data_IF_794572426518
#
_entry.id   IF_794572426518
#
_cell.length_a   1.000
_cell.length_b   1.000
_cell.length_c   1.000
_cell.angle_alpha   90.00
_cell.angle_beta   90.00
_cell.angle_gamma   90.00
#
_symmetry.space_group_name_H-M   'P 1'
#
loop_
_entity.id
_entity.type
_entity.pdbx_description
1 polymer ?
#
# COMPACT_ATOMS: atom_id res chain seq x y z
N UNK A 1 -17.47 -3.08 24.76
CA UNK A 1 -16.44 -4.77 24.80
C UNK A 1 -16.86 -5.98 24.25
N UNK A 2 -17.41 -6.74 25.36
CA UNK A 2 -17.74 -7.93 24.51
C UNK A 2 -18.84 -8.14 23.14
N UNK A 3 -19.72 -7.42 23.00
CA UNK A 3 -20.20 -7.22 21.91
C UNK A 3 -19.26 -6.90 20.77
N UNK A 4 -18.06 -6.05 20.89
CA UNK A 4 -16.97 -5.66 20.23
C UNK A 4 -16.11 -6.37 19.35
N UNK A 5 -15.74 -7.48 20.99
CA UNK A 5 -15.20 -8.77 20.43
C UNK A 5 -15.71 -9.73 19.71
N UNK A 6 -17.07 -9.73 19.84
CA UNK A 6 -17.99 -11.02 18.87
C UNK A 6 -17.75 -10.55 17.28
N UNK A 7 -18.32 -9.01 17.57
CA UNK A 7 -18.62 -8.17 15.87
C UNK A 7 -16.73 -8.59 15.60
N UNK A 8 -15.77 -9.05 16.47
CA UNK A 8 -14.63 -8.95 15.20
C UNK A 8 -14.18 -10.83 15.23
N UNK A 9 -14.89 -11.52 15.24
CA UNK A 9 -14.58 -12.76 15.22
C UNK A 9 -14.48 -13.32 16.30
N UNK A 10 -14.22 -12.97 17.43
CA UNK A 10 -14.11 -13.60 18.56
C UNK A 10 -14.73 -14.10 19.44
N UNK A 11 -15.57 -14.87 18.98
CA UNK A 11 -16.70 -15.17 19.83
C UNK A 11 -16.49 -17.03 20.14
N UNK A 12 -17.11 -17.25 21.98
CA UNK A 12 -17.85 -16.61 22.66
C UNK A 12 -16.85 -15.30 23.25
N UNK A 13 -16.78 -14.17 23.19
CA UNK A 13 -15.93 -13.48 23.59
C UNK A 13 -15.69 -13.65 24.97
N UNK A 14 -16.29 -14.05 26.49
CA UNK A 14 -15.90 -14.81 27.45
C UNK A 14 -14.32 -15.94 27.51
N UNK A 15 -14.12 -16.41 26.24
CA UNK A 15 -12.88 -17.15 26.35
C UNK A 15 -11.73 -16.61 25.98
N UNK A 16 -11.86 -15.10 25.53
CA UNK A 16 -11.19 -14.44 25.33
C UNK A 16 -10.16 -13.27 26.10
N UNK A 17 -10.67 -12.82 27.04
CA UNK A 17 -11.34 -11.95 27.84
C UNK A 17 -10.03 -12.12 29.40
N UNK A 18 -9.84 -13.13 29.40
CA UNK A 18 -9.16 -14.07 30.30
C UNK A 18 -7.97 -14.36 29.76
N UNK A 19 -7.74 -14.11 28.56
CA UNK A 19 -6.34 -14.95 27.92
C UNK A 19 -5.38 -13.82 28.27
N UNK A 20 -4.17 -14.43 28.75
CA UNK A 20 -2.71 -13.56 28.23
C UNK A 20 -2.33 -13.87 26.72
N UNK A 21 -1.84 -12.36 26.15
CA UNK A 21 -0.91 -12.42 25.12
C UNK A 21 -0.75 -13.62 24.23
N UNK A 22 -0.01 -14.39 25.40
CA UNK A 22 0.95 -15.42 24.51
C UNK A 22 -0.13 -16.73 24.65
N UNK A 23 -1.21 -16.56 24.64
CA UNK A 23 -1.89 -17.88 24.58
C UNK A 23 -2.78 -17.63 23.46
N UNK A 24 -2.55 -16.54 22.84
CA UNK A 24 -3.60 -16.13 21.96
C UNK A 24 -2.71 -16.28 20.76
N UNK A 25 -3.08 -16.54 19.13
CA UNK A 25 -2.71 -16.83 17.85
C UNK A 25 -2.52 -15.49 17.52
N UNK A 26 -1.74 -15.11 16.23
CA UNK A 26 -0.97 -13.92 15.98
C UNK A 26 -2.11 -13.05 15.22
N UNK A 27 -3.22 -13.83 14.60
CA UNK A 27 -4.49 -13.12 13.84
C UNK A 27 -5.14 -12.66 15.20
N UNK A 28 -5.48 -13.43 16.05
CA UNK A 28 -6.49 -13.22 17.89
C UNK A 28 -5.68 -11.38 18.05
N UNK A 29 -4.15 -11.24 18.51
CA UNK A 29 -4.00 -10.65 19.26
C UNK A 29 -3.63 -9.08 17.97
N UNK A 30 -3.13 -9.67 16.75
CA UNK A 30 -3.93 -8.23 15.75
C UNK A 30 -5.57 -7.87 15.87
N UNK A 31 -6.52 -8.53 15.68
CA UNK A 31 -7.81 -7.94 15.96
C UNK A 31 -8.07 -7.29 17.06
N UNK A 32 -7.53 -7.68 18.23
CA UNK A 32 -7.22 -7.21 19.68
C UNK A 32 -6.43 -5.65 19.63
N UNK A 33 -5.42 -5.64 18.91
CA UNK A 33 -4.99 -4.67 18.68
C UNK A 33 -5.45 -3.47 17.79
N UNK A 34 -6.32 -3.50 16.79
CA UNK A 34 -7.36 -3.11 16.04
C UNK A 34 -8.27 -2.42 16.95
N UNK A 35 -9.26 -3.33 17.17
CA UNK A 35 -10.01 -2.73 18.03
C UNK A 35 -9.68 -2.36 19.65
N UNK A 36 -8.64 -2.34 19.77
CA UNK A 36 -8.07 -1.21 21.18
C UNK A 36 -7.55 -0.35 20.38
N UNK A 37 -7.40 -0.02 19.41
CA UNK A 37 -7.13 1.34 18.07
C UNK A 37 -8.49 2.17 18.15
N UNK A 38 -9.42 1.42 17.70
CA UNK A 38 -10.95 1.34 17.47
C UNK A 38 -11.92 2.30 18.75
N UNK A 39 -11.58 1.90 19.78
CA UNK A 39 -12.14 2.06 21.32
C UNK A 39 -12.12 3.38 21.53
N UNK A 40 -11.05 4.12 20.83
CA UNK A 40 -10.73 5.70 21.12
C UNK A 40 -11.93 6.22 20.17
N UNK A 41 -12.56 5.78 19.36
CA UNK A 41 -13.18 6.50 18.49
C UNK A 41 -12.00 7.86 17.07
N UNK A 42 -11.39 7.08 16.79
CA UNK A 42 -10.23 8.21 16.05
C UNK A 42 -10.65 8.95 15.10
N UNK A 43 -10.74 10.17 14.86
CA UNK A 43 -10.92 10.42 13.49
C UNK A 43 -9.77 10.00 12.36
N UNK A 44 -8.82 9.64 12.66
CA UNK A 44 -7.63 9.46 11.99
C UNK A 44 -6.92 8.03 12.41
N UNK A 45 -6.76 7.09 11.44
CA UNK A 45 -6.05 5.43 11.81
C UNK A 45 -4.73 5.60 11.07
N UNK A 46 -3.90 4.98 11.39
CA UNK A 46 -2.80 4.54 10.46
C UNK A 46 -2.89 3.32 11.09
N UNK A 47 -2.99 2.25 10.00
CA UNK A 47 -2.46 0.86 9.78
C UNK A 47 -1.09 0.37 9.32
N UNK A 48 -0.24 0.21 10.04
CA UNK A 48 1.30 0.14 9.03
C UNK A 48 1.50 -2.14 8.79
N UNK A 49 1.67 -1.92 8.56
CA UNK A 49 1.50 -3.47 7.61
C UNK A 49 0.73 -4.50 8.76
N UNK A 50 -0.61 -4.05 8.59
CA UNK A 50 -1.54 -5.07 9.59
C UNK A 50 -1.40 -6.18 9.40
N UNK A 51 -1.50 -6.65 8.17
CA UNK A 51 -1.97 -8.11 7.38
C UNK A 51 -0.30 -8.83 6.89
N UNK A 52 0.56 -7.94 7.26
CA UNK A 52 2.35 -8.67 6.74
C UNK A 52 2.57 -10.33 7.15
N UNK A 53 2.38 -10.47 8.60
CA UNK A 53 2.48 -11.84 8.95
C UNK A 53 1.54 -12.83 9.72
N UNK A 54 0.46 -12.65 8.49
CA UNK A 54 -1.01 -13.71 9.24
C UNK A 54 -0.94 -14.29 7.73
N UNK A 55 -2.03 -15.44 8.05
CA UNK A 55 -2.46 -16.09 6.78
C UNK A 55 -3.15 -15.84 5.93
N UNK A 56 -3.66 -16.07 4.41
CA UNK A 56 -4.20 -15.75 3.57
C UNK A 56 -6.01 -15.66 4.10
N UNK A 57 -5.87 -16.04 4.65
CA UNK A 57 -7.62 -16.58 5.25
C UNK A 57 -7.42 -15.76 6.38
N UNK A 58 -6.47 -15.19 7.21
CA UNK A 58 -6.85 -14.60 8.16
C UNK A 58 -7.21 -13.07 8.07
N UNK A 59 -6.03 -13.06 6.81
CA UNK A 59 -5.47 -11.27 6.56
C UNK A 59 -6.90 -10.63 5.53
N UNK A 60 -7.68 -11.82 5.24
CA UNK A 60 -8.89 -11.18 4.14
C UNK A 60 -9.91 -10.75 5.73
N UNK A 61 -9.92 -11.69 6.68
CA UNK A 61 -11.12 -11.73 7.71
C UNK A 61 -10.58 -9.73 8.23
N UNK A 62 -9.32 -9.74 8.85
CA UNK A 62 -8.66 -8.91 9.18
C UNK A 62 -8.64 -7.23 8.30
N UNK A 63 -8.91 -7.33 7.20
CA UNK A 63 -8.87 -5.88 6.30
C UNK A 63 -10.49 -5.48 6.12
N UNK A 64 -11.42 -6.96 5.92
CA UNK A 64 -13.29 -6.54 6.20
C UNK A 64 -13.47 -5.98 7.32
N UNK A 65 -12.40 -6.24 8.56
CA UNK A 65 -13.08 -5.82 10.14
C UNK A 65 -12.48 -4.18 9.90
N UNK A 66 -11.35 -4.20 9.44
CA UNK A 66 -10.48 -2.89 9.08
C UNK A 66 -11.73 -1.84 8.28
N UNK A 67 -12.32 -2.25 7.10
CA UNK A 67 -13.04 -1.33 6.62
C UNK A 67 -14.04 -1.39 7.07
N UNK A 68 -15.07 -2.15 7.51
CA UNK A 68 -16.17 -1.82 8.23
C UNK A 68 -16.14 -0.76 9.79
N UNK A 69 -14.99 -1.46 9.94
CA UNK A 69 -15.03 -0.36 11.52
C UNK A 69 -14.42 1.32 10.86
N UNK A 70 -13.76 0.77 9.73
CA UNK A 70 -13.30 2.73 9.19
C UNK A 70 -14.73 3.23 9.07
N UNK A 71 -15.38 2.52 8.32
CA UNK A 71 -16.81 3.23 7.85
C UNK A 71 -17.64 3.53 8.80
N UNK A 72 -18.18 2.87 9.94
CA UNK A 72 -18.97 2.45 10.69
C UNK A 72 -18.77 3.60 11.54
N UNK A 73 -17.34 4.05 11.71
CA UNK A 73 -16.55 5.36 13.23
C UNK A 73 -16.53 6.35 11.79
N UNK A 74 -16.80 6.63 10.59
CA UNK A 74 -16.40 7.74 9.87
C UNK A 74 -14.60 8.07 10.30
N UNK A 75 -13.97 6.86 10.36
CA UNK A 75 -12.74 7.14 10.68
C UNK A 75 -11.62 7.23 9.22
N UNK A 76 -10.79 8.52 8.78
CA UNK A 76 -10.31 8.26 8.00
C UNK A 76 -8.48 6.86 7.99
N UNK A 77 -8.64 6.25 6.74
CA UNK A 77 -7.46 5.55 7.36
C UNK A 77 -6.64 5.49 6.08
N UNK A 78 -5.07 5.96 6.97
CA UNK A 78 -3.83 5.31 6.05
C UNK A 78 -3.32 3.96 6.10
N UNK A 79 -3.37 2.96 5.29
CA UNK A 79 -2.52 1.83 5.16
C UNK A 79 -1.77 1.17 4.70
N UNK A 80 -0.84 1.05 4.67
CA UNK A 80 0.62 0.93 4.48
C UNK A 80 0.92 -0.18 4.83
N UNK A 81 1.51 -1.10 2.96
CA UNK A 81 1.51 -2.16 2.71
C UNK A 81 2.29 -2.28 1.09
N UNK A 82 2.98 -3.46 1.17
CA UNK A 82 4.31 -4.07 0.23
C UNK A 82 2.77 -4.65 -0.86
N UNK A 83 1.71 -5.58 -0.35
CA UNK A 83 1.00 -6.28 -1.18
C UNK A 83 0.02 -4.86 -1.53
N UNK A 84 0.02 -5.08 -3.24
CA UNK A 84 -0.57 -4.23 -4.27
C UNK A 84 -2.27 -4.95 -4.17
N UNK A 85 -2.51 -5.91 -4.31
CA UNK A 85 -3.76 -6.73 -4.21
C UNK A 85 -4.60 -6.19 -2.99
N UNK A 86 -3.85 -6.12 -2.22
CA UNK A 86 -4.48 -6.23 -0.41
C UNK A 86 -4.83 -4.63 -0.83
N UNK A 87 -3.76 -3.27 -1.58
CA UNK A 87 -4.36 -1.86 -1.65
C UNK A 87 -5.05 -1.87 -2.37
N UNK A 88 -5.25 -2.24 -3.71
CA UNK A 88 -6.33 -2.53 -4.48
C UNK A 88 -7.73 -2.27 -3.95
N UNK A 89 -7.48 -3.58 -3.23
CA UNK A 89 -9.46 -4.00 -2.20
C UNK A 89 -9.99 -2.71 -1.32
N UNK A 90 -8.99 -2.50 -0.29
CA UNK A 90 -8.88 -1.44 0.94
C UNK A 90 -8.87 0.27 0.63
N UNK A 91 -8.11 0.63 -0.55
CA UNK A 91 -7.89 2.04 -0.31
C UNK A 91 -8.78 2.24 -1.52
N UNK A 92 -9.28 4.02 -1.69
CA UNK A 92 -9.42 4.71 -2.69
C UNK A 92 -8.46 5.15 -3.28
N UNK A 93 -7.61 5.70 -2.94
CA UNK A 93 -6.09 6.54 -2.92
C UNK A 93 -5.13 5.93 -2.91
N UNK A 94 -4.04 5.81 -3.89
CA UNK A 94 -2.88 4.81 -3.52
C UNK A 94 -1.96 6.28 -3.78
N UNK A 95 -0.66 5.83 -3.00
CA UNK A 95 0.52 6.71 -2.84
C UNK A 95 1.46 5.64 -3.47
N UNK A 96 2.37 5.34 -4.29
CA UNK A 96 3.46 4.38 -4.50
C UNK A 96 4.97 5.40 -4.02
N UNK A 97 5.29 5.00 -2.87
CA UNK A 97 6.44 5.75 -2.52
C UNK A 97 8.01 4.68 -2.86
N UNK A 98 8.91 5.50 -3.07
CA UNK A 98 10.28 5.08 -3.43
C UNK A 98 11.67 5.52 -2.23
N UNK A 99 12.49 4.82 -1.40
CA UNK A 99 13.48 5.41 -0.46
C UNK A 99 12.71 6.83 -0.21
N UNK A 100 11.74 6.44 0.57
CA UNK A 100 11.27 7.69 1.26
C UNK A 100 10.90 9.06 0.68
N UNK A 101 10.55 8.59 -1.32
CA UNK A 101 9.24 9.97 -1.83
C UNK A 101 8.47 8.96 -2.89
N UNK A 102 7.23 9.94 -2.23
CA UNK A 102 6.04 9.55 -3.39
C UNK A 102 6.63 10.22 -4.67
N UNK A 103 6.83 8.77 -5.24
CA UNK A 103 6.68 8.70 -7.12
C UNK A 103 5.79 8.72 -7.72
N UNK A 104 4.18 8.08 -7.11
CA UNK A 104 3.22 8.31 -8.19
C UNK A 104 1.93 8.29 -6.89
N UNK A 105 0.78 8.64 -7.06
CA UNK A 105 -0.07 9.15 -6.26
C UNK A 105 -1.44 9.14 -7.27
N UNK A 106 -2.59 9.02 -6.38
CA UNK A 106 -3.91 8.72 -7.37
C UNK A 106 -4.98 8.23 -6.68
N UNK A 107 -6.38 8.32 -7.28
CA UNK A 107 -7.39 7.24 -7.83
C UNK A 107 -6.50 5.25 -7.80
N UNK A 108 -6.81 4.62 -6.74
CA UNK A 108 -6.26 3.27 -7.20
C UNK A 108 -6.53 2.75 -8.13
N UNK A 109 -7.72 2.25 -8.19
CA UNK A 109 -7.87 1.92 -9.80
C UNK A 109 -7.51 2.45 -11.26
N UNK A 110 -7.06 4.16 -11.23
CA UNK A 110 -6.44 4.77 -11.99
C UNK A 110 -5.03 4.09 -12.12
N UNK A 111 -4.08 4.58 -10.72
CA UNK A 111 -3.09 4.03 -11.09
C UNK A 111 -2.70 2.73 -11.08
N UNK A 112 -3.44 1.56 -10.49
CA UNK A 112 -3.33 0.23 -11.14
C UNK A 112 -3.61 0.01 -12.33
N UNK A 113 -4.51 0.65 -13.38
CA UNK A 113 -4.76 0.50 -14.71
C UNK A 113 -3.74 1.39 -15.12
N UNK A 114 -3.23 2.34 -15.24
CA UNK A 114 -2.70 3.16 -16.27
C UNK A 114 -1.57 3.93 -15.13
N UNK A 115 -0.39 2.74 -14.95
CA UNK A 115 0.47 3.00 -14.25
C UNK A 115 1.71 4.22 -14.89
N UNK A 116 2.08 4.70 -14.49
CA UNK A 116 3.21 6.64 -15.29
C UNK A 116 3.88 6.18 -14.97
N UNK A 117 4.96 5.86 -13.68
CA UNK A 117 5.79 6.09 -12.94
C UNK A 117 6.60 4.81 -13.47
N UNK A 118 8.01 4.53 -13.80
CA UNK A 118 8.25 3.11 -14.36
C UNK A 118 8.43 2.10 -13.11
N UNK A 119 8.93 2.81 -11.68
CA UNK A 119 8.65 2.46 -10.42
C UNK A 119 7.17 0.96 -10.37
N UNK A 120 6.70 2.38 -10.84
CA UNK A 120 4.98 1.97 -10.07
C UNK A 120 4.96 0.82 -11.59
N UNK A 121 5.09 0.81 -12.72
CA UNK A 121 4.86 -0.20 -13.54
C UNK A 121 5.39 -1.50 -13.21
N UNK A 122 6.58 -1.80 -12.81
CA UNK A 122 7.28 -2.52 -11.95
C UNK A 122 6.83 -3.68 -11.39
N UNK A 123 6.55 -2.36 -10.16
CA UNK A 123 5.48 -3.19 -8.78
C UNK A 123 3.98 -4.19 -9.40
N UNK A 124 3.54 -3.26 -10.27
CA UNK A 124 2.17 -3.99 -10.92
C UNK A 124 2.53 -4.90 -11.57
N UNK A 125 3.58 -4.55 -12.82
CA UNK A 125 3.70 -5.93 -13.54
C UNK A 125 4.33 -7.72 -12.94
N UNK A 126 5.14 -7.10 -11.42
CA UNK A 126 5.42 -8.45 -10.68
C UNK A 126 4.11 -8.93 -9.93
N UNK A 127 3.42 -8.40 -9.73
CA UNK A 127 1.85 -8.48 -8.97
C UNK A 127 1.15 -9.91 -9.79
N UNK A 128 0.67 -10.58 -8.85
CA UNK A 128 -0.22 -11.71 -9.54
C UNK A 128 -1.31 -11.07 -10.37
N UNK A 129 -1.63 -11.74 -11.02
CA UNK A 129 -2.75 -11.16 -12.23
C UNK A 129 -3.81 -11.97 -11.53
N UNK A 130 -5.32 -11.50 -11.47
CA UNK A 130 -6.43 -11.85 -10.97
C UNK A 130 -6.83 -12.62 -11.90
N UNK A 131 -6.71 -12.67 -13.20
CA UNK A 131 -7.37 -13.32 -14.14
C UNK A 131 -5.93 -14.18 -14.68
N UNK A 132 -6.03 -15.45 -14.61
CA UNK A 132 -4.93 -17.19 -14.90
C UNK A 132 -4.59 -16.53 -16.43
N UNK A 133 -5.15 -15.60 -17.37
CA UNK A 133 -5.32 -15.83 -18.83
C UNK A 133 -4.82 -14.74 -19.26
N UNK A 134 -4.70 -13.84 -18.72
CA UNK A 134 -3.93 -12.49 -18.77
C UNK A 134 -2.11 -12.84 -18.60
N UNK A 135 -1.46 -12.69 -19.64
CA UNK A 135 -0.02 -12.88 -19.49
C UNK A 135 0.71 -11.63 -19.46
N UNK A 136 0.78 -11.20 -18.48
CA UNK A 136 1.43 -9.55 -18.21
C UNK A 136 3.45 -9.95 -18.46
N UNK A 137 3.75 -8.96 -19.40
CA UNK A 137 5.27 -8.91 -19.17
C UNK A 137 5.64 -8.37 -17.77
N UNK A 138 6.61 -9.51 -17.31
CA UNK A 138 7.54 -9.23 -15.96
C UNK A 138 8.18 -7.64 -16.09
N UNK A 139 8.41 -6.83 -16.23
CA UNK A 139 9.64 -5.94 -15.95
C UNK A 139 10.54 -6.44 -14.90
N UNK A 140 11.61 -6.68 -15.81
CA UNK A 140 12.82 -6.99 -15.01
C UNK A 140 13.50 -5.95 -14.33
N UNK A 141 13.85 -6.18 -12.99
CA UNK A 141 14.73 -4.73 -12.29
C UNK A 141 16.14 -5.15 -12.13
N UNK A 142 17.58 -4.84 -12.28
CA UNK A 142 18.69 -4.99 -12.14
C UNK A 142 18.92 -4.35 -10.82
N UNK A 143 19.07 -5.55 -9.68
CA UNK A 143 20.07 -4.59 -9.10
C UNK A 143 19.27 -4.35 -7.74
N UNK A 144 19.98 -4.52 -6.57
CA UNK A 144 19.55 -4.46 -4.92
C UNK A 144 18.33 -2.64 -5.16
N UNK A 145 17.38 -2.68 -4.23
CA UNK A 145 17.15 -1.24 -3.55
C UNK A 145 18.43 -0.38 -3.00
N UNK A 146 18.75 0.79 -3.81
CA UNK A 146 19.76 1.22 -2.63
C UNK A 146 19.64 1.82 -1.34
N UNK A 147 20.68 1.61 -0.86
CA UNK A 147 20.03 2.43 0.95
C UNK A 147 20.09 3.81 0.69
N UNK A 148 19.22 4.22 1.77
CA UNK A 148 18.44 5.53 1.58
C UNK A 148 19.69 6.87 2.31
N UNK A 149 21.12 6.42 2.08
CA UNK A 149 22.08 7.73 2.84
C UNK A 149 22.60 8.12 1.64
N UNK A 150 22.23 9.51 1.43
CA UNK A 150 23.42 10.49 1.05
C UNK A 150 22.50 10.12 -0.94
N UNK A 151 21.56 10.17 -0.75
CA UNK A 151 21.17 9.74 -2.30
C UNK A 151 21.21 11.44 -2.81
N UNK A 152 21.44 11.32 -3.99
CA UNK A 152 22.06 12.51 -4.89
C UNK A 152 20.81 13.06 -5.27
N UNK A 153 21.06 14.59 -6.04
CA UNK A 153 20.07 15.24 -6.31
C UNK A 153 19.37 14.77 -7.50
N UNK A 154 19.44 13.61 -8.35
CA UNK A 154 18.62 13.16 -9.12
C UNK A 154 17.45 12.20 -8.53
N UNK A 155 16.19 11.42 -9.79
CA UNK A 155 15.60 10.63 -9.40
C UNK A 155 16.14 8.89 -8.47
N UNK A 156 15.59 8.89 -7.70
CA UNK A 156 15.98 7.75 -6.38
C UNK A 156 16.20 6.70 -7.53
N UNK A 157 15.35 6.24 -7.88
CA UNK A 157 14.90 5.21 -9.16
C UNK A 157 15.99 5.29 -10.65
N UNK A 158 16.15 5.92 -10.62
CA UNK A 158 17.81 6.52 -11.54
C UNK A 158 18.32 5.20 -11.83
N UNK A 159 18.71 4.61 -10.93
CA UNK A 159 19.85 3.65 -11.26
C UNK A 159 19.30 2.44 -11.31
N UNK A 160 17.90 2.16 -11.28
CA UNK A 160 17.67 1.28 -11.28
C UNK A 160 16.52 1.28 -12.77
N UNK A 161 16.25 2.59 -13.70
CA UNK A 161 15.08 2.60 -14.01
C UNK A 161 15.71 2.40 -15.37
N UNK A 162 14.81 1.25 -15.87
CA UNK A 162 15.02 0.71 -17.98
C UNK A 162 14.68 1.91 -18.66
N UNK A 163 14.30 2.82 -18.25
CA UNK A 163 14.32 4.46 -19.11
C UNK A 163 14.95 5.49 -18.69
N UNK A 164 16.01 5.38 -17.79
CA UNK A 164 16.68 6.40 -17.46
C UNK A 164 17.22 7.13 -18.36
N UNK A 165 17.57 8.22 -18.59
CA UNK A 165 18.80 9.48 -19.11
C UNK A 165 19.25 10.04 -18.34
N UNK A 166 20.32 10.57 -18.85
CA UNK A 166 21.45 11.60 -18.09
C UNK A 166 20.70 12.77 -17.43
N UNK A 167 19.40 13.29 -17.82
CA UNK A 167 18.71 14.07 -16.47
C UNK A 167 17.97 13.44 -15.30
N UNK A 168 17.68 11.92 -15.43
CA UNK A 168 17.27 11.49 -14.38
C UNK A 168 18.22 11.33 -12.88
N UNK A 169 19.69 11.68 -13.51
CA UNK A 169 20.84 11.29 -12.79
C UNK A 169 21.18 12.80 -12.09
N UNK A 170 20.49 13.76 -12.20
CA UNK A 170 21.09 15.15 -12.40
C UNK A 170 20.41 16.01 -11.36
N UNK A 171 19.15 15.94 -11.42
CA UNK A 171 18.08 16.71 -10.98
C UNK A 171 16.07 15.56 -10.59
N UNK A 172 15.86 16.29 -9.31
CA UNK A 172 15.04 15.31 -8.94
C UNK A 172 13.93 15.58 -9.82
N UNK A 173 12.54 14.52 -10.49
CA UNK A 173 11.25 15.26 -11.09
C UNK A 173 10.77 15.86 -10.32
N UNK A 174 9.95 17.24 -10.97
CA UNK A 174 8.98 17.66 -10.73
C UNK A 174 7.64 16.89 -10.56
N UNK A 175 6.89 17.23 -9.52
CA UNK A 175 5.24 16.38 -9.32
C UNK A 175 4.43 16.85 -10.54
N UNK A 176 3.80 16.34 -11.70
CA UNK A 176 2.71 16.47 -12.48
C UNK A 176 1.73 15.96 -12.19
N UNK A 177 0.58 16.71 -12.22
CA UNK A 177 -0.96 16.32 -12.12
C UNK A 177 -0.75 15.99 -13.61
N UNK A 178 -1.70 14.66 -14.22
CA UNK A 178 -2.40 14.23 -15.42
C UNK A 178 -3.67 14.58 -15.72
N UNK A 179 -4.13 15.11 -14.45
CA UNK A 179 -5.90 15.28 -14.61
C UNK A 179 -6.51 14.33 -12.79
N UNK A 180 -7.35 14.77 -12.90
CA UNK A 180 -7.72 13.92 -11.69
C UNK A 180 -7.57 13.68 -10.16
N UNK A 181 -6.18 14.22 -9.76
CA UNK A 181 -5.40 14.37 -9.03
C UNK A 181 -4.51 12.90 -8.96
N UNK A 182 -4.05 12.24 -9.96
CA UNK A 182 -3.05 11.82 -10.62
C UNK A 182 -2.16 12.52 -10.90
N UNK A 183 -0.98 12.08 -9.55
CA UNK A 183 0.38 12.90 -9.84
C UNK A 183 1.57 12.15 -9.93
N UNK A 184 2.26 12.37 -10.85
CA UNK A 184 3.73 11.48 -11.18
C UNK A 184 5.22 12.76 -10.99
N UNK A 185 5.74 11.98 -10.32
CA UNK A 185 7.37 12.41 -10.27
C UNK A 185 8.16 11.85 -11.33
N UNK A 186 8.20 12.23 -12.56
CA UNK A 186 8.89 11.53 -13.68
C UNK A 186 8.94 12.00 -14.35
N UNK A 187 10.61 12.49 -14.87
CA UNK A 187 10.76 13.40 -16.60
C UNK A 187 9.89 13.22 -17.83
N UNK A 188 9.54 11.70 -17.91
CA UNK A 188 8.87 10.87 -19.34
C UNK A 188 7.58 11.49 -19.09
N UNK A 189 7.02 11.78 -18.10
CA UNK A 189 5.26 12.25 -18.06
C UNK A 189 4.72 13.54 -18.54
N UNK A 190 4.13 13.32 -19.56
CA UNK A 190 3.53 14.44 -19.85
C UNK A 190 4.30 15.28 -20.81
N UNK A 191 5.16 14.29 -21.58
CA UNK A 191 6.35 14.58 -22.60
C UNK A 191 5.74 14.26 -23.87
N UNK A 192 4.50 14.42 -24.43
CA UNK A 192 4.01 13.80 -25.81
C UNK A 192 4.64 14.35 -26.72
N UNK A 193 5.32 15.45 -26.78
CA UNK A 193 6.06 16.80 -27.93
C UNK A 193 7.21 16.63 -28.19
N UNK A 194 8.10 15.64 -27.89
CA UNK A 194 9.58 15.40 -28.37
C UNK A 194 9.85 14.09 -28.49
N UNK A 195 9.43 13.48 -29.44
CA UNK A 195 9.99 12.50 -30.63
C UNK A 195 10.48 12.80 -32.13
#
# INVERSE_FOLDING_TARGET
MIKTLEDAGMAPATDYIYRHPHELSGGQLQRISILRSMLLRPTFLVADEPVSMLDVSIRADIINMLQTLSKEENTAMVFISHDIATTRYISDRVAVMYLGRIVETGITDEVLHNPQHPYTKVLISNCASLDPLEKREIIEIEGEPPTPINTGPGCYFAPRCYQACEKCFKEYPEARDLGNGHIVSCHFVGNDAEK
#
